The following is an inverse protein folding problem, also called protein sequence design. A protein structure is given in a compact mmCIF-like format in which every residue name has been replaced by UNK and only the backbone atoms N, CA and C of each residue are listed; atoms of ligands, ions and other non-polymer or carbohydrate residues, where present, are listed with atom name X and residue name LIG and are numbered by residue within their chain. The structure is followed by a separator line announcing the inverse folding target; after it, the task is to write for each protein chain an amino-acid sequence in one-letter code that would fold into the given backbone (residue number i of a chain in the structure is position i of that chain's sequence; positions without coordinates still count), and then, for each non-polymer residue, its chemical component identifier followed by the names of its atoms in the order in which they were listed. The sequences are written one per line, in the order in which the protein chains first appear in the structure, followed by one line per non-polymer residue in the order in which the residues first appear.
data_IF_074837098328
#
_entry.id   IF_074837098328
#
_cell.length_a   1.000
_cell.length_b   1.000
_cell.length_c   1.000
_cell.angle_alpha   90.00
_cell.angle_beta   90.00
_cell.angle_gamma   90.00
#
_symmetry.space_group_name_H-M   'P 1'
#
loop_
_entity.id
_entity.type
_entity.pdbx_description
1 polymer ?
#
# COMPACT_ATOMS: atom_id res chain seq x y z
N UNK A 1 5.21 -58.55 32.53
CA UNK A 1 5.02 -59.29 31.23
C UNK A 1 6.55 -59.24 30.64
N UNK A 2 7.48 -60.37 31.29
CA UNK A 2 7.16 -61.60 31.30
C UNK A 2 7.62 -61.75 29.60
N UNK A 3 8.67 -62.11 29.26
CA UNK A 3 9.31 -63.31 28.63
C UNK A 3 10.56 -62.78 27.57
N UNK A 4 11.95 -63.24 27.84
CA UNK A 4 12.60 -64.42 28.15
C UNK A 4 13.12 -64.75 26.94
N UNK A 5 14.77 -65.37 26.83
CA UNK A 5 15.22 -66.18 26.14
C UNK A 5 16.82 -65.17 25.98
N UNK A 6 17.81 -65.26 26.00
CA UNK A 6 18.60 -66.84 26.45
C UNK A 6 19.63 -67.47 25.88
N UNK A 7 20.94 -67.37 26.00
CA UNK A 7 21.99 -68.39 25.59
C UNK A 7 23.19 -67.98 26.65
N UNK A 8 23.83 -68.66 27.29
CA UNK A 8 25.25 -68.81 28.34
C UNK A 8 25.72 -70.08 27.52
N UNK A 9 27.03 -69.64 27.28
CA UNK A 9 27.91 -70.73 26.80
C UNK A 9 29.31 -70.75 27.48
N UNK A 10 29.70 -70.83 28.32
CA UNK A 10 30.92 -71.30 29.22
C UNK A 10 31.88 -72.63 28.55
N UNK A 11 32.64 -72.18 28.12
CA UNK A 11 33.62 -73.34 27.28
C UNK A 11 35.26 -73.32 28.09
N UNK A 12 35.38 -74.65 29.03
CA UNK A 12 36.66 -74.64 29.63
C UNK A 12 37.48 -74.58 28.98
N UNK A 13 38.91 -73.85 29.84
CA UNK A 13 40.23 -74.16 29.04
C UNK A 13 40.59 -75.40 28.51
N UNK A 14 41.64 -75.53 27.66
CA UNK A 14 42.35 -76.43 28.16
C UNK A 14 44.34 -75.67 28.89
N UNK A 15 44.81 -76.61 29.45
CA UNK A 15 46.26 -75.46 29.85
C UNK A 15 47.38 -76.70 29.26
N UNK A 16 48.48 -75.57 28.83
CA UNK A 16 49.76 -76.39 28.00
C UNK A 16 49.59 -75.51 27.08
N UNK A 17 50.96 -74.62 26.45
CA UNK A 17 52.01 -75.01 27.08
C UNK A 17 53.04 -73.42 26.94
N UNK A 18 53.46 -73.35 27.76
CA UNK A 18 54.59 -71.76 27.67
C UNK A 18 55.13 -71.78 26.25
N UNK A 19 54.85 -70.98 25.92
CA UNK A 19 55.79 -70.03 25.07
C UNK A 19 56.00 -68.39 25.07
N UNK A 20 57.23 -67.95 25.85
CA UNK A 20 57.70 -66.63 26.05
C UNK A 20 56.30 -65.70 26.23
N UNK A 21 56.68 -65.36 27.60
CA UNK A 21 56.02 -63.50 27.91
C UNK A 21 57.14 -62.85 27.53
N UNK A 22 56.98 -62.29 26.62
CA UNK A 22 57.16 -61.05 26.55
C UNK A 22 56.94 -59.94 27.79
N UNK A 23 57.67 -60.15 28.57
CA UNK A 23 56.41 -59.01 29.69
C UNK A 23 57.05 -57.23 28.67
N UNK A 24 56.27 -57.30 27.81
CA UNK A 24 56.64 -55.58 27.66
C UNK A 24 55.46 -55.18 29.01
N UNK A 25 56.53 -54.59 29.44
CA UNK A 25 55.67 -53.97 30.78
C UNK A 25 55.05 -52.45 30.49
N UNK A 26 54.46 -52.54 29.47
CA UNK A 26 53.65 -51.68 28.75
C UNK A 26 52.23 -50.91 29.71
N UNK A 27 53.79 -49.58 30.19
CA UNK A 27 53.14 -48.56 31.14
C UNK A 27 51.81 -47.71 30.51
N UNK A 28 50.76 -48.00 31.07
CA UNK A 28 49.43 -47.91 30.06
C UNK A 28 48.98 -45.95 31.11
N UNK A 29 49.74 -45.28 30.18
CA UNK A 29 49.35 -43.94 30.71
C UNK A 29 48.34 -42.91 30.04
N UNK A 30 47.65 -43.14 31.58
CA UNK A 30 46.32 -42.37 30.81
C UNK A 30 45.96 -41.08 30.98
N UNK A 31 46.66 -40.11 30.23
CA UNK A 31 46.76 -38.45 30.06
C UNK A 31 45.02 -37.75 29.83
N UNK A 32 44.66 -37.32 30.27
CA UNK A 32 43.02 -36.79 30.28
C UNK A 32 43.15 -35.07 29.42
N UNK A 33 42.81 -35.12 29.05
CA UNK A 33 42.80 -33.43 28.17
C UNK A 33 41.15 -32.88 27.82
N UNK A 34 41.04 -31.92 28.76
CA UNK A 34 39.47 -31.41 28.41
C UNK A 34 39.42 -30.32 27.08
N UNK A 35 38.87 -30.27 25.84
CA UNK A 35 38.42 -29.26 25.46
C UNK A 35 37.49 -29.20 25.40
N UNK A 36 37.07 -27.65 25.59
CA UNK A 36 35.84 -27.28 25.48
C UNK A 36 35.31 -26.51 24.17
N UNK A 37 34.40 -27.47 23.44
CA UNK A 37 33.94 -27.07 22.42
C UNK A 37 33.13 -25.68 22.64
N UNK A 38 32.84 -24.52 22.19
CA UNK A 38 32.63 -23.43 22.25
C UNK A 38 30.89 -23.79 21.33
N UNK A 39 30.27 -22.75 21.46
CA UNK A 39 28.77 -22.87 20.92
C UNK A 39 28.78 -23.66 19.32
N UNK A 40 30.03 -23.24 18.61
CA UNK A 40 30.61 -23.53 17.39
C UNK A 40 30.12 -24.95 16.50
N UNK A 41 29.39 -25.58 16.96
CA UNK A 41 28.68 -26.66 16.59
C UNK A 41 29.60 -27.88 16.15
N UNK A 42 30.58 -27.93 16.71
CA UNK A 42 32.07 -28.73 16.55
C UNK A 42 31.06 -30.58 17.25
N UNK A 43 30.50 -31.02 16.75
CA UNK A 43 30.15 -32.41 17.12
C UNK A 43 31.32 -34.05 17.71
N UNK A 44 31.34 -34.39 18.63
CA UNK A 44 31.97 -35.07 19.46
C UNK A 44 32.68 -35.79 18.21
N UNK A 45 31.83 -36.22 17.53
CA UNK A 45 32.63 -36.67 16.30
C UNK A 45 33.52 -36.23 15.13
N UNK A 46 33.06 -34.59 15.15
CA UNK A 46 34.34 -34.19 14.30
C UNK A 46 35.82 -34.03 15.18
N UNK A 47 35.84 -34.02 16.34
CA UNK A 47 37.05 -33.72 17.02
C UNK A 47 37.44 -35.25 17.15
N UNK A 48 36.80 -36.54 17.25
CA UNK A 48 37.29 -38.14 17.30
C UNK A 48 37.46 -37.88 15.80
N UNK A 49 37.04 -37.43 15.02
CA UNK A 49 38.07 -37.70 13.33
C UNK A 49 39.25 -36.73 13.11
N UNK A 50 39.31 -35.50 13.84
CA UNK A 50 40.43 -34.97 14.26
C UNK A 50 41.70 -35.23 15.00
N UNK A 51 40.98 -36.39 15.62
CA UNK A 51 42.30 -36.81 16.95
C UNK A 51 42.48 -38.27 16.28
N UNK A 52 41.71 -38.71 15.67
CA UNK A 52 42.49 -40.45 14.98
C UNK A 52 42.55 -39.81 13.39
N UNK A 53 42.87 -38.91 13.06
CA UNK A 53 43.38 -38.71 11.69
C UNK A 53 45.01 -39.14 12.34
N UNK A 54 45.68 -39.70 10.54
CA UNK A 54 46.93 -40.11 10.25
C UNK A 54 48.06 -39.21 10.24
N UNK A 55 47.46 -37.97 9.99
CA UNK A 55 48.03 -36.79 10.01
C UNK A 55 48.39 -36.30 11.34
N UNK A 56 47.88 -36.00 11.95
CA UNK A 56 47.66 -35.51 13.41
C UNK A 56 48.51 -36.40 14.07
N UNK A 57 48.43 -37.52 14.08
CA UNK A 57 49.12 -38.77 14.57
C UNK A 57 50.85 -38.79 14.51
N UNK A 58 50.81 -38.32 13.03
CA UNK A 58 52.35 -38.49 12.47
C UNK A 58 52.63 -37.11 13.04
N UNK A 59 52.02 -35.99 12.75
CA UNK A 59 52.81 -34.64 13.25
C UNK A 59 53.00 -34.35 14.45
N UNK A 60 52.34 -34.92 15.55
CA UNK A 60 52.56 -35.01 16.66
C UNK A 60 53.71 -36.08 17.87
N UNK A 61 53.99 -37.14 16.84
CA UNK A 61 55.05 -38.38 16.68
C UNK A 61 56.42 -37.53 16.33
N UNK A 62 56.47 -36.55 15.26
CA UNK A 62 57.94 -35.90 14.78
C UNK A 62 57.79 -34.78 15.77
N UNK A 63 56.89 -34.17 16.49
CA UNK A 63 56.76 -32.98 16.96
C UNK A 63 57.16 -33.48 18.04
N UNK A 64 57.34 -34.66 19.28
CA UNK A 64 57.79 -35.58 20.31
C UNK A 64 59.76 -35.99 19.81
N UNK A 65 59.76 -35.82 18.72
CA UNK A 65 60.84 -36.70 18.80
C UNK A 65 60.58 -37.96 18.65
N UNK A 66 59.77 -38.57 18.21
CA UNK A 66 59.31 -40.06 17.93
C UNK A 66 59.87 -41.19 16.86
N UNK A 67 59.77 -42.14 16.75
CA UNK A 67 59.53 -42.50 15.20
C UNK A 67 58.10 -42.70 15.09
N UNK A 68 57.89 -41.95 14.01
CA UNK A 68 56.15 -41.97 13.40
C UNK A 68 55.95 -43.06 13.07
N UNK A 69 56.05 -44.32 13.32
CA UNK A 69 55.68 -45.94 13.61
C UNK A 69 55.32 -46.21 15.00
N UNK A 70 55.25 -45.24 15.93
CA UNK A 70 55.13 -46.03 16.96
C UNK A 70 53.26 -46.03 17.23
N UNK A 71 52.91 -46.49 17.59
CA UNK A 71 50.87 -46.95 17.47
C UNK A 71 50.94 -46.48 18.91
N UNK A 72 49.63 -45.65 18.94
CA UNK A 72 49.26 -45.11 20.01
C UNK A 72 47.81 -45.13 19.71
N UNK A 73 46.79 -46.00 20.92
CA UNK A 73 45.19 -45.69 20.42
C UNK A 73 44.84 -44.25 21.05
N UNK A 74 43.94 -43.50 20.22
CA UNK A 74 43.17 -42.37 20.99
C UNK A 74 41.98 -43.16 21.39
N UNK A 75 41.74 -42.99 22.25
CA UNK A 75 40.08 -43.03 22.73
C UNK A 75 39.32 -41.34 23.10
N UNK A 76 38.14 -41.16 22.55
CA UNK A 76 37.60 -39.69 22.83
C UNK A 76 36.61 -40.26 23.79
N UNK A 77 36.16 -39.67 24.71
CA UNK A 77 35.60 -40.00 25.93
C UNK A 77 34.57 -38.76 25.82
N UNK A 78 32.95 -38.43 25.84
CA UNK A 78 32.67 -37.47 26.24
C UNK A 78 32.18 -38.18 27.09
N UNK A 79 32.53 -36.50 28.40
CA UNK A 79 32.57 -36.12 29.88
C UNK A 79 30.83 -35.25 29.73
N UNK A 80 30.24 -35.19 28.97
CA UNK A 80 29.29 -34.16 28.95
C UNK A 80 28.22 -34.32 29.93
N UNK A 81 28.46 -33.92 31.27
CA UNK A 81 27.81 -33.63 32.46
C UNK A 81 27.69 -31.97 32.94
N UNK A 82 28.29 -31.34 32.43
CA UNK A 82 28.74 -29.93 32.23
C UNK A 82 28.86 -28.91 31.51
N UNK A 83 29.00 -29.49 30.33
CA UNK A 83 29.61 -28.77 28.73
C UNK A 83 29.79 -30.20 28.07
N UNK A 84 30.06 -29.40 26.82
CA UNK A 84 30.70 -29.76 25.52
C UNK A 84 32.44 -30.08 25.97
N UNK A 85 32.34 -30.89 27.16
CA UNK A 85 34.24 -31.25 27.39
C UNK A 85 34.35 -32.36 26.55
N UNK A 86 35.08 -32.45 25.97
CA UNK A 86 35.53 -33.77 25.40
C UNK A 86 37.13 -34.16 26.34
N UNK A 87 37.42 -35.47 26.69
CA UNK A 87 38.23 -36.08 27.10
C UNK A 87 39.00 -37.06 26.27
N UNK A 88 40.11 -36.59 25.62
CA UNK A 88 41.20 -37.55 25.23
C UNK A 88 41.82 -38.70 26.22
N UNK A 89 41.76 -39.97 25.73
CA UNK A 89 42.47 -40.98 26.62
C UNK A 89 43.71 -41.37 25.58
N UNK A 90 44.94 -41.25 25.74
CA UNK A 90 46.30 -42.07 25.12
C UNK A 90 46.17 -43.07 25.93
N UNK A 91 46.96 -44.63 24.84
CA UNK A 91 47.46 -45.45 25.10
C UNK A 91 48.54 -45.86 24.54
N UNK A 92 49.76 -45.58 25.09
CA UNK A 92 51.20 -46.07 24.66
C UNK A 92 51.54 -47.65 25.26
N UNK A 93 52.12 -48.31 24.21
CA UNK A 93 52.63 -49.50 24.17
C UNK A 93 53.98 -49.29 24.09
N UNK A 94 54.74 -48.94 25.62
CA UNK A 94 56.49 -48.49 25.01
C UNK A 94 56.90 -48.96 26.31
N UNK A 95 58.25 -49.74 26.12
CA UNK A 95 58.60 -50.25 27.17
C UNK A 95 59.35 -49.10 28.41
N UNK A 96 59.85 -48.17 27.97
CA UNK A 96 60.78 -46.81 28.97
C UNK A 96 59.78 -45.52 28.10
N UNK A 97 60.15 -44.47 29.37
CA UNK A 97 59.35 -43.55 29.51
C UNK A 97 58.25 -42.57 29.75
N UNK A 98 58.00 -42.75 30.90
CA UNK A 98 57.04 -41.76 31.58
C UNK A 98 57.21 -40.38 30.44
N UNK A 99 58.41 -39.67 30.13
CA UNK A 99 58.78 -38.39 29.93
C UNK A 99 58.41 -38.22 28.18
N UNK A 100 58.40 -39.00 27.45
CA UNK A 100 58.66 -39.66 26.37
C UNK A 100 56.98 -39.63 25.66
N UNK A 101 56.02 -40.38 26.87
CA UNK A 101 54.76 -40.08 26.76
C UNK A 101 53.80 -38.77 26.98
N UNK A 102 54.94 -37.93 27.84
CA UNK A 102 54.33 -36.40 28.18
C UNK A 102 55.37 -35.82 27.02
N UNK A 103 56.27 -36.02 26.39
CA UNK A 103 56.33 -35.54 24.77
C UNK A 103 55.10 -35.79 23.93
N UNK A 104 54.78 -36.36 23.89
CA UNK A 104 53.73 -36.94 22.91
C UNK A 104 52.58 -36.07 23.60
N UNK A 105 51.87 -36.43 24.78
CA UNK A 105 50.96 -35.60 24.81
C UNK A 105 51.00 -34.06 24.67
N UNK A 106 51.79 -33.66 24.95
CA UNK A 106 52.37 -32.26 24.94
C UNK A 106 51.88 -31.71 23.82
N UNK A 107 52.76 -32.52 22.44
CA UNK A 107 52.74 -32.88 21.21
C UNK A 107 51.17 -32.70 20.77
N UNK A 108 50.64 -33.63 21.34
CA UNK A 108 49.19 -33.95 20.74
C UNK A 108 48.78 -32.50 21.24
N UNK A 109 48.19 -32.25 22.25
CA UNK A 109 47.69 -31.18 22.70
C UNK A 109 47.47 -30.17 21.93
N UNK A 110 49.29 -29.54 21.62
CA UNK A 110 49.32 -28.19 20.75
C UNK A 110 48.64 -28.53 19.25
N UNK A 111 49.29 -29.79 18.84
CA UNK A 111 48.16 -30.19 17.22
C UNK A 111 47.04 -29.69 17.46
N UNK A 112 46.11 -30.60 18.66
CA UNK A 112 44.41 -30.70 18.68
C UNK A 112 44.44 -29.12 18.57
N UNK A 113 44.82 -28.52 19.73
CA UNK A 113 44.64 -26.77 20.01
C UNK A 113 44.86 -25.85 18.68
N UNK A 114 46.24 -26.26 17.85
CA UNK A 114 45.88 -25.45 16.44
C UNK A 114 44.68 -26.23 15.54
N UNK A 115 44.28 -27.49 15.09
CA UNK A 115 43.40 -27.63 14.68
C UNK A 115 42.21 -27.36 14.61
N UNK A 116 41.92 -27.24 16.17
CA UNK A 116 40.43 -26.46 16.82
C UNK A 116 40.87 -24.96 16.20
N UNK A 117 42.14 -24.19 16.57
CA UNK A 117 42.09 -22.74 16.48
C UNK A 117 41.40 -22.30 14.98
N UNK A 118 42.25 -23.34 13.94
CA UNK A 118 42.01 -23.07 12.67
C UNK A 118 40.53 -23.35 12.42
N UNK A 119 39.65 -23.92 12.72
CA UNK A 119 38.59 -24.49 12.64
C UNK A 119 37.82 -23.55 13.32
N UNK A 120 37.58 -23.01 14.37
CA UNK A 120 37.46 -21.58 14.97
C UNK A 120 37.55 -20.60 13.99
N UNK A 121 38.39 -19.94 13.13
CA UNK A 121 38.76 -18.90 12.47
C UNK A 121 37.76 -19.23 11.56
N UNK A 122 37.85 -20.06 11.05
CA UNK A 122 37.09 -20.56 9.84
C UNK A 122 35.45 -20.49 10.20
N UNK A 123 35.04 -21.04 11.36
CA UNK A 123 33.68 -20.86 11.44
C UNK A 123 33.02 -19.27 11.99
N UNK A 124 34.18 -18.45 12.53
CA UNK A 124 34.14 -16.75 12.56
C UNK A 124 33.56 -16.42 11.05
N UNK A 125 34.50 -16.41 10.15
CA UNK A 125 34.73 -16.11 9.18
C UNK A 125 33.54 -16.29 8.39
N UNK A 126 32.98 -17.56 8.48
CA UNK A 126 31.68 -18.29 7.95
C UNK A 126 30.45 -17.03 8.37
N UNK A 127 30.67 -17.00 9.46
CA UNK A 127 29.77 -16.20 10.26
C UNK A 127 29.87 -14.91 10.05
N UNK A 128 30.79 -13.75 9.89
CA UNK A 128 30.81 -12.82 9.51
C UNK A 128 30.59 -12.31 7.99
N UNK A 129 31.17 -13.24 7.59
CA UNK A 129 30.59 -13.25 5.52
C UNK A 129 28.93 -13.60 5.07
N UNK A 130 27.89 -14.37 6.14
CA UNK A 130 27.00 -14.49 6.67
C UNK A 130 26.05 -13.19 6.72
N UNK A 131 26.85 -12.22 7.99
CA UNK A 131 26.22 -10.99 8.12
C UNK A 131 26.63 -9.99 7.70
N UNK A 132 27.69 -10.19 6.62
CA UNK A 132 27.71 -9.14 5.97
C UNK A 132 27.12 -8.94 4.34
N UNK A 133 26.36 -10.23 3.95
CA UNK A 133 25.88 -10.88 2.43
C UNK A 133 24.47 -10.06 3.49
N UNK A 134 23.79 -10.63 4.38
CA UNK A 134 22.32 -10.13 5.05
C UNK A 134 22.68 -8.73 5.15
N UNK A 135 23.52 -8.02 5.78
CA UNK A 135 23.92 -6.61 5.58
C UNK A 135 23.37 -5.83 4.12
N UNK A 136 24.52 -6.45 3.16
CA UNK A 136 23.93 -6.16 1.28
C UNK A 136 22.79 -6.32 1.21
N UNK A 137 21.87 -7.30 1.29
CA UNK A 137 20.15 -7.78 1.05
C UNK A 137 20.01 -6.28 1.77
N UNK A 138 19.81 -6.29 2.79
CA UNK A 138 19.19 -5.09 3.76
C UNK A 138 19.27 -3.73 3.05
N UNK A 139 20.68 -3.33 2.58
CA UNK A 139 20.98 -1.89 1.91
C UNK A 139 20.44 -2.46 0.36
N UNK A 140 20.09 -3.24 -0.68
CA UNK A 140 19.79 -3.54 -1.66
C UNK A 140 17.67 -3.66 -1.79
N UNK A 141 17.15 -4.05 -0.62
CA UNK A 141 16.05 -3.81 -0.20
C UNK A 141 15.57 -2.68 0.15
N UNK A 142 16.49 -1.67 1.00
CA UNK A 142 15.95 -0.12 1.22
C UNK A 142 16.28 0.71 -0.20
N UNK A 143 17.52 0.45 -0.73
CA UNK A 143 17.14 1.05 -1.94
C UNK A 143 16.06 0.73 -3.23
N UNK A 144 15.41 -0.31 -3.19
CA UNK A 144 14.71 -0.79 -4.10
C UNK A 144 13.44 -0.08 -2.73
N UNK A 145 12.92 -0.28 -2.11
CA UNK A 145 12.09 0.57 -1.53
C UNK A 145 11.54 2.12 -1.85
N UNK A 146 12.91 1.85 -2.01
CA UNK A 146 12.67 3.97 -1.86
C UNK A 146 13.02 4.04 -3.33
N UNK A 147 13.28 3.50 -4.41
CA UNK A 147 12.86 4.14 -5.46
C UNK A 147 11.38 3.30 -6.33
N UNK A 148 11.10 2.76 -5.54
CA UNK A 148 9.25 2.24 -5.61
C UNK A 148 8.65 3.30 -4.96
N UNK A 149 8.69 4.09 -4.22
CA UNK A 149 8.06 5.25 -3.43
C UNK A 149 8.14 6.41 -4.14
N UNK A 150 9.61 6.62 -4.84
CA UNK A 150 10.38 7.88 -6.19
C UNK A 150 8.62 7.82 -6.88
N UNK A 151 9.27 6.42 -7.34
CA UNK A 151 7.97 5.99 -8.80
C UNK A 151 6.38 6.05 -8.51
N UNK A 152 6.42 5.66 -7.05
CA UNK A 152 4.89 5.78 -6.48
C UNK A 152 4.44 7.24 -5.90
N UNK A 153 5.23 8.14 -5.95
CA UNK A 153 5.06 9.92 -5.84
C UNK A 153 5.00 10.26 -7.46
N UNK A 154 5.55 9.87 -8.29
CA UNK A 154 5.54 10.37 -9.76
C UNK A 154 4.74 10.13 -10.23
N UNK A 155 4.19 8.87 -10.22
CA UNK A 155 2.47 8.80 -10.20
C UNK A 155 1.12 9.25 -9.97
N UNK A 156 1.43 9.82 -8.62
CA UNK A 156 0.31 10.63 -7.82
C UNK A 156 0.49 12.08 -8.46
N UNK A 157 1.81 12.36 -8.91
CA UNK A 157 1.97 13.64 -9.27
C UNK A 157 1.49 13.81 -10.33
N UNK A 158 1.67 12.63 -11.63
CA UNK A 158 1.11 12.83 -12.82
C UNK A 158 -0.48 12.49 -13.09
N UNK A 159 -0.81 11.40 -11.74
CA UNK A 159 -2.28 11.62 -11.98
C UNK A 159 -2.91 13.16 -11.57
N UNK A 160 -2.11 13.95 -10.21
CA UNK A 160 -2.71 14.80 -9.61
C UNK A 160 -3.14 14.36 -8.80
N UNK A 161 -2.84 13.71 -7.76
CA UNK A 161 -4.16 12.94 -6.45
C UNK A 161 -3.19 12.43 -5.50
N UNK A 162 -3.11 12.56 -4.47
CA UNK A 162 -2.73 12.41 -3.32
C UNK A 162 -2.99 10.61 -2.95
N UNK A 163 -3.74 9.71 -3.94
CA UNK A 163 -4.22 8.46 -3.53
C UNK A 163 -4.50 8.29 -4.48
N UNK A 164 -3.63 6.99 -4.95
CA UNK A 164 -4.18 5.77 -6.46
C UNK A 164 -4.69 4.57 -5.52
N UNK A 165 -5.84 4.78 -5.39
CA UNK A 165 -6.70 3.29 -5.07
C UNK A 165 -7.63 3.25 -5.94
N UNK A 166 -7.33 1.97 -6.44
CA UNK A 166 -8.46 2.03 -8.26
C UNK A 166 -10.09 1.97 -7.29
N UNK A 167 -10.27 1.31 -6.28
CA UNK A 167 -11.29 0.59 -6.16
C UNK A 167 -12.30 2.47 -5.70
N UNK A 168 -11.83 3.28 -5.14
CA UNK A 168 -11.94 4.33 -4.78
C UNK A 168 -12.30 4.77 -5.87
N UNK A 169 -11.23 5.49 -7.11
CA UNK A 169 -11.24 6.20 -8.41
C UNK A 169 -12.70 5.92 -9.20
N UNK A 170 -12.66 3.98 -8.93
CA UNK A 170 -13.79 3.65 -10.05
C UNK A 170 -15.17 4.25 -9.47
N UNK A 171 -15.30 4.26 -7.71
CA UNK A 171 -16.54 4.43 -7.16
C UNK A 171 -16.63 6.01 -7.68
N UNK A 172 -15.91 6.88 -7.17
CA UNK A 172 -16.10 8.18 -7.68
C UNK A 172 -16.28 8.37 -8.92
N UNK A 173 -16.12 7.80 -10.05
CA UNK A 173 -16.46 8.12 -11.42
C UNK A 173 -17.54 7.60 -11.34
N UNK A 174 -18.20 6.60 -11.22
CA UNK A 174 -19.38 5.76 -11.05
C UNK A 174 -20.17 6.77 -9.99
N UNK A 175 -20.09 7.76 -9.04
CA UNK A 175 -20.68 8.61 -8.60
C UNK A 175 -20.90 9.54 -9.35
N UNK A 176 -20.20 10.17 -10.23
CA UNK A 176 -20.23 11.29 -10.86
C UNK A 176 -21.17 11.10 -11.99
N UNK A 177 -20.98 10.02 -12.72
CA UNK A 177 -21.57 9.86 -14.00
C UNK A 177 -23.48 9.02 -13.50
N UNK A 178 -23.60 8.79 -12.12
CA UNK A 178 -24.65 8.57 -11.95
C UNK A 178 -25.48 10.28 -11.02
N UNK A 179 -24.41 11.00 -11.14
CA UNK A 179 -24.94 12.49 -10.91
C UNK A 179 -25.50 13.41 -11.74
N UNK A 180 -24.63 13.07 -13.03
CA UNK A 180 -24.56 13.60 -14.27
C UNK A 180 -26.02 13.40 -14.94
N UNK A 181 -26.36 11.39 -14.94
CA UNK A 181 -27.10 11.97 -15.24
C UNK A 181 -28.83 12.02 -14.83
N UNK A 182 -28.65 12.00 -13.03
CA UNK A 182 -29.57 12.89 -12.12
C UNK A 182 -29.79 14.09 -12.70
N UNK A 183 -28.70 14.80 -12.72
CA UNK A 183 -28.73 16.31 -13.25
C UNK A 183 -29.05 16.55 -14.91
N UNK A 184 -28.88 15.80 -15.52
CA UNK A 184 -29.96 15.69 -16.86
C UNK A 184 -31.05 15.40 -16.96
N UNK A 185 -31.49 14.68 -16.12
CA UNK A 185 -32.86 14.49 -15.94
C UNK A 185 -34.04 15.03 -15.14
N UNK A 186 -32.86 15.90 -13.86
CA UNK A 186 -33.43 17.36 -13.68
C UNK A 186 -33.67 18.20 -14.51
N UNK A 187 -32.78 18.45 -15.42
CA UNK A 187 -32.59 19.32 -16.36
C UNK A 187 -33.64 19.21 -17.45
N UNK A 188 -33.58 18.07 -17.87
CA UNK A 188 -35.14 17.93 -19.11
C UNK A 188 -36.21 18.14 -18.30
N UNK A 189 -36.63 17.90 -17.10
CA UNK A 189 -38.15 17.70 -16.29
C UNK A 189 -38.36 19.59 -16.67
N UNK A 190 -36.95 20.24 -15.72
CA UNK A 190 -37.12 22.15 -15.82
C UNK A 190 -37.25 22.51 -17.25
N UNK A 191 -36.56 21.90 -18.26
CA UNK A 191 -37.03 22.57 -19.59
C UNK A 191 -38.17 22.25 -19.91
N UNK A 192 -39.32 21.00 -19.31
CA UNK A 192 -40.60 20.57 -19.91
C UNK A 192 -41.20 21.43 -19.17
N UNK A 193 -41.19 21.68 -17.63
CA UNK A 193 -41.52 23.21 -17.33
C UNK A 193 -41.88 24.04 -17.30
N UNK A 194 -40.50 24.99 -18.10
CA UNK A 194 -40.27 26.33 -18.85
C UNK A 194 -41.91 26.27 -20.47
N UNK A 195 -41.34 25.15 -20.93
CA UNK A 195 -42.54 24.84 -22.21
C UNK A 195 -43.95 25.36 -21.63
N UNK A 196 -44.13 24.59 -20.55
CA UNK A 196 -45.59 23.85 -19.91
C UNK A 196 -45.78 25.13 -19.34
N UNK A 197 -44.67 25.94 -18.92
CA UNK A 197 -45.62 27.86 -18.17
C UNK A 197 -45.36 28.59 -19.36
N UNK A 198 -44.13 28.54 -20.19
CA UNK A 198 -44.78 29.21 -21.57
C UNK A 198 -46.26 29.17 -22.59
N UNK A 199 -46.66 27.89 -22.67
CA UNK A 199 -47.52 27.44 -23.38
C UNK A 199 -48.89 28.07 -22.30
N UNK A 200 -48.98 28.09 -20.59
CA UNK A 200 -49.81 28.71 -19.86
C UNK A 200 -49.60 30.33 -20.46
N UNK A 201 -48.79 31.09 -20.51
CA UNK A 201 -49.03 32.13 -20.74
C UNK A 201 -49.28 32.53 -21.80
N UNK A 202 -49.28 31.86 -22.91
CA UNK A 202 -50.02 32.12 -24.30
C UNK A 202 -51.49 31.90 -24.23
N UNK A 203 -51.74 30.59 -23.61
CA UNK A 203 -53.50 30.74 -23.17
C UNK A 203 -53.65 32.02 -22.70
N UNK A 204 -53.29 32.35 -21.56
CA UNK A 204 -53.75 33.36 -20.65
C UNK A 204 -53.69 34.79 -21.44
N UNK A 205 -52.82 35.70 -22.26
CA UNK A 205 -52.96 35.91 -22.91
C UNK A 205 -54.22 36.03 -24.23
N UNK A 206 -54.00 34.77 -24.95
CA UNK A 206 -55.08 34.35 -26.10
C UNK A 206 -56.49 34.90 -25.14
N UNK A 207 -57.10 34.42 -24.26
CA UNK A 207 -58.12 34.65 -23.49
C UNK A 207 -58.06 35.90 -23.24
N UNK A 208 -57.13 36.51 -22.28
CA UNK A 208 -57.35 38.11 -22.25
C UNK A 208 -57.26 39.13 -23.67
N UNK A 209 -56.64 38.23 -24.75
CA UNK A 209 -57.37 39.30 -25.81
C UNK A 209 -58.75 39.22 -26.51
N UNK A 210 -59.17 37.63 -26.35
CA UNK A 210 -60.69 37.35 -26.70
C UNK A 210 -61.57 38.06 -25.75
N UNK A 211 -61.35 38.45 -24.63
CA UNK A 211 -61.70 38.94 -23.55
C UNK A 211 -62.10 40.81 -23.76
N UNK A 212 -60.90 41.56 -24.00
CA UNK A 212 -61.16 42.73 -24.78
C UNK A 212 -61.72 42.58 -26.01
N UNK A 213 -61.65 41.63 -27.16
CA UNK A 213 -62.45 41.61 -28.72
C UNK A 213 -64.07 41.61 -28.25
N UNK A 214 -64.58 40.83 -27.33
CA UNK A 214 -65.82 40.09 -26.47
C UNK A 214 -66.50 41.57 -25.67
N UNK A 215 -65.45 42.50 -25.33
CA UNK A 215 -66.25 43.31 -24.16
C UNK A 215 -67.24 44.51 -24.80
N UNK A 216 -68.27 44.65 -24.98
CA UNK A 216 -69.46 45.41 -25.40
C UNK A 216 -69.18 46.88 -25.22
N UNK A 217 -68.91 47.09 -23.65
CA UNK A 217 -68.49 48.37 -23.31
C UNK A 217 -67.31 49.08 -24.18
N UNK A 218 -66.03 48.22 -23.89
CA UNK A 218 -65.40 48.66 -24.92
C UNK A 218 -65.29 49.03 -26.13
N UNK A 219 -66.08 48.34 -27.49
CA UNK A 219 -66.80 48.46 -28.40
C UNK A 219 -67.29 49.76 -28.65
N UNK A 220 -68.20 50.44 -27.61
CA UNK A 220 -69.23 51.60 -27.32
C UNK A 220 -67.89 52.92 -27.00
N UNK A 221 -66.75 52.31 -26.13
CA UNK A 221 -66.16 53.50 -25.97
C UNK A 221 -65.27 53.73 -27.06
N UNK A 222 -64.96 52.72 -27.94
CA UNK A 222 -63.66 52.78 -29.00
C UNK A 222 -64.61 53.58 -30.40
N UNK A 223 -66.05 53.38 -30.36
CA UNK A 223 -66.84 53.97 -31.16
C UNK A 223 -66.75 55.86 -30.89
N UNK A 224 -66.93 55.97 -29.49
CA UNK A 224 -67.10 56.89 -28.57
C UNK A 224 -65.80 58.18 -29.06
N UNK A 225 -64.64 57.27 -29.22
CA UNK A 225 -63.30 57.73 -29.17
C UNK A 225 -63.31 58.43 -30.90
N UNK A 226 -64.11 57.60 -31.78
CA UNK A 226 -64.03 57.61 -33.28
C UNK A 226 -64.28 58.77 -33.05
N UNK A 227 -65.85 59.03 -32.65
CA UNK A 227 -66.93 60.07 -32.98
C UNK A 227 -66.02 61.40 -32.64
N UNK A 228 -65.56 61.83 -31.33
CA UNK A 228 -64.63 62.69 -30.72
C UNK A 228 -63.31 62.99 -31.41
N UNK A 229 -62.90 61.74 -32.16
CA UNK A 229 -61.96 62.19 -32.95
C UNK A 229 -62.49 63.21 -34.22
N UNK A 230 -63.63 62.76 -35.01
CA UNK A 230 -63.88 63.57 -36.32
C UNK A 230 -64.37 64.87 -35.84
N UNK A 231 -65.27 65.02 -34.19
CA UNK A 231 -65.47 66.35 -34.28
C UNK A 231 -64.23 67.22 -33.60
N UNK A 232 -63.21 66.47 -32.86
CA UNK A 232 -62.16 67.31 -32.70
C UNK A 232 -61.21 67.96 -33.73
N UNK A 233 -61.08 66.84 -35.27
CA UNK A 233 -60.53 67.29 -37.00
C UNK A 233 -61.23 68.03 -37.51
N UNK A 234 -62.92 68.19 -37.20
CA UNK A 234 -63.57 69.20 -37.90
C UNK A 234 -63.40 70.84 -36.92
N UNK A 235 -63.90 70.49 -36.09
CA UNK A 235 -63.19 71.81 -35.34
C UNK A 235 -61.91 72.62 -35.13
N UNK A 236 -60.81 71.82 -35.39
CA UNK A 236 -59.50 72.21 -35.72
C UNK A 236 -59.21 72.78 -37.24
N UNK A 237 -59.67 72.29 -38.07
CA UNK A 237 -59.44 72.86 -39.48
C UNK A 237 -60.79 74.02 -39.34
N UNK A 238 -61.99 73.96 -38.48
CA UNK A 238 -62.69 75.67 -38.37
C UNK A 238 -62.20 76.67 -38.03
N UNK A 239 -61.48 76.03 -36.81
CA UNK A 239 -60.36 77.23 -36.17
C UNK A 239 -58.76 77.70 -36.94
N UNK A 240 -58.44 76.59 -37.28
CA UNK A 240 -57.33 77.38 -38.28
C UNK A 240 -58.06 78.48 -39.92
N UNK A 241 -59.43 77.98 -40.19
CA UNK A 241 -59.80 78.69 -41.08
C UNK A 241 -60.56 79.94 -40.14
N UNK A 242 -60.42 80.05 -39.49
CA UNK A 242 -60.85 81.84 -38.50
C UNK A 242 -62.05 81.67 -38.46
N UNK A 243 -62.82 80.72 -39.17
CA UNK A 243 -64.69 80.42 -38.81
C UNK A 243 -65.06 79.97 -37.56
N UNK A 244 -64.16 79.23 -36.36
CA UNK A 244 -64.63 79.04 -35.10
C UNK A 244 -63.32 79.70 -34.04
N UNK A 245 -63.92 80.10 -33.04
CA UNK A 245 -63.05 80.30 -31.99
C UNK A 245 -61.95 79.10 -31.48
N UNK A 246 -60.74 79.21 -31.04
CA UNK A 246 -59.95 78.93 -30.60
C UNK A 246 -60.56 77.47 -29.33
N UNK A 247 -61.35 78.27 -28.67
CA UNK A 247 -61.74 77.85 -27.03
C UNK A 247 -62.75 76.16 -27.84
N UNK A 248 -63.46 76.11 -28.47
CA UNK A 248 -64.20 75.48 -29.01
C UNK A 248 -63.17 73.73 -29.77
N UNK A 249 -62.26 74.39 -30.44
CA UNK A 249 -61.23 73.26 -31.04
C UNK A 249 -60.35 73.47 -29.64
N UNK A 250 -60.18 73.75 -28.60
CA UNK A 250 -59.57 72.99 -27.42
C UNK A 250 -60.52 72.36 -26.78
N UNK A 251 -61.47 72.60 -26.44
CA UNK A 251 -63.09 71.49 -25.65
C UNK A 251 -63.10 70.57 -26.57
N UNK A 252 -63.43 70.92 -27.96
CA UNK A 252 -63.21 69.37 -28.46
C UNK A 252 -61.95 68.29 -28.39
N UNK A 253 -61.00 68.60 -28.51
CA UNK A 253 -59.62 68.15 -28.26
C UNK A 253 -59.31 67.64 -26.44
N UNK A 254 -59.82 68.31 -25.81
CA UNK A 254 -60.05 67.98 -24.29
C UNK A 254 -60.63 66.49 -23.78
N UNK A 255 -62.32 66.90 -24.85
CA UNK A 255 -63.21 65.71 -24.71
C UNK A 255 -62.98 63.92 -25.29
N UNK A 256 -61.74 64.75 -26.76
CA UNK A 256 -61.25 63.67 -27.30
C UNK A 256 -59.85 62.77 -26.21
N UNK A 257 -59.72 63.79 -25.16
CA UNK A 257 -58.56 63.30 -24.58
C UNK A 257 -59.19 62.38 -23.26
N UNK A 258 -59.88 62.88 -22.49
CA UNK A 258 -60.74 62.44 -21.24
C UNK A 258 -61.50 60.80 -22.29
N UNK A 259 -62.04 61.09 -23.56
CA UNK A 259 -62.93 59.64 -23.94
C UNK A 259 -61.33 58.19 -24.13
N UNK A 260 -60.60 58.99 -24.70
CA UNK A 260 -59.21 57.64 -24.86
C UNK A 260 -58.66 57.63 -24.09
N UNK A 261 -58.59 58.18 -22.66
CA UNK A 261 -58.46 58.22 -21.22
C UNK A 261 -59.24 56.75 -20.68
N UNK A 262 -60.58 57.20 -21.10
CA UNK A 262 -61.91 56.20 -20.40
C UNK A 262 -61.23 54.97 -21.10
N UNK A 263 -61.50 55.31 -22.51
CA UNK A 263 -61.50 53.61 -23.28
C UNK A 263 -59.71 52.66 -22.87
N UNK A 264 -58.75 53.27 -22.71
CA UNK A 264 -57.91 53.16 -21.84
C UNK A 264 -57.70 52.69 -20.87
N UNK A 265 -58.31 52.89 -19.60
CA UNK A 265 -58.60 52.72 -18.39
C UNK A 265 -59.65 51.15 -18.54
N UNK A 266 -60.97 50.92 -19.01
CA UNK A 266 -61.48 49.88 -19.41
C UNK A 266 -60.68 48.45 -19.90
N UNK A 267 -60.07 49.33 -21.04
CA UNK A 267 -58.98 48.09 -21.10
C UNK A 267 -58.43 47.34 -20.74
N UNK A 268 -57.39 48.58 -20.03
CA UNK A 268 -56.81 47.61 -18.65
C UNK A 268 -56.94 47.45 -17.75
N UNK A 269 -58.34 47.82 -16.92
CA UNK A 269 -59.19 47.19 -16.23
C UNK A 269 -59.49 45.42 -16.41
N UNK A 270 -60.16 45.68 -17.45
CA UNK A 270 -60.34 44.31 -18.02
C UNK A 270 -59.06 42.81 -18.39
N UNK A 271 -57.59 43.25 -18.75
CA UNK A 271 -56.99 42.74 -19.09
C UNK A 271 -56.35 42.52 -17.61
N UNK A 272 -56.31 43.72 -16.26
CA UNK A 272 -56.24 42.94 -15.40
C UNK A 272 -57.18 42.12 -14.44
N UNK A 273 -58.03 42.06 -15.04
CA UNK A 273 -59.48 41.14 -14.25
C UNK A 273 -59.40 39.84 -15.17
N UNK A 274 -58.78 39.75 -16.25
CA UNK A 274 -58.80 38.53 -17.34
C UNK A 274 -57.70 38.00 -16.70
N UNK A 275 -56.42 37.96 -15.97
CA UNK A 275 -55.28 37.22 -16.26
C UNK A 275 -54.01 38.02 -16.00
N UNK A 276 -53.91 39.79 -15.82
CA UNK A 276 -53.14 40.53 -16.10
C UNK A 276 -52.43 39.82 -14.54
N UNK A 277 -52.97 39.40 -13.29
CA UNK A 277 -51.81 38.51 -12.25
C UNK A 277 -51.28 37.32 -12.49
N UNK A 278 -52.35 36.42 -13.00
CA UNK A 278 -51.89 35.46 -13.24
C UNK A 278 -50.43 34.95 -14.23
N UNK A 279 -50.49 35.90 -15.43
CA UNK A 279 -49.24 36.18 -16.21
C UNK A 279 -48.35 36.82 -15.46
N UNK A 280 -47.95 37.73 -14.00
CA UNK A 280 -47.53 38.20 -13.37
C UNK A 280 -47.35 36.78 -12.89
N UNK A 281 -47.28 36.13 -11.97
CA UNK A 281 -47.48 34.68 -11.27
C UNK A 281 -47.01 33.77 -12.30
N UNK A 282 -47.17 33.58 -13.13
CA UNK A 282 -46.65 32.37 -14.33
C UNK A 282 -45.02 33.51 -14.72
N UNK A 283 -44.94 34.66 -14.91
CA UNK A 283 -43.48 35.47 -15.54
C UNK A 283 -42.55 34.79 -14.20
N UNK A 284 -42.93 35.12 -12.62
CA UNK A 284 -42.30 34.86 -12.05
C UNK A 284 -42.01 33.51 -11.60
N UNK A 285 -42.82 32.52 -12.36
CA UNK A 285 -42.11 31.31 -12.04
C UNK A 285 -41.19 30.51 -13.44
N UNK A 286 -41.16 31.12 -14.63
CA UNK A 286 -40.64 31.49 -15.66
C UNK A 286 -39.05 32.04 -15.50
N UNK A 287 -39.10 32.66 -14.43
CA UNK A 287 -37.49 33.47 -13.89
C UNK A 287 -37.09 32.44 -13.29
N UNK A 288 -37.79 32.13 -11.91
CA UNK A 288 -37.21 31.08 -10.83
C UNK A 288 -36.72 29.75 -11.62
N UNK A 289 -37.82 29.66 -12.55
CA UNK A 289 -37.27 27.96 -13.37
C UNK A 289 -35.72 28.45 -14.19
N UNK A 290 -35.69 29.17 -14.76
CA UNK A 290 -34.73 29.90 -15.60
C UNK A 290 -33.31 29.90 -14.66
N UNK A 291 -33.44 29.85 -13.45
CA UNK A 291 -32.52 30.29 -12.44
C UNK A 291 -32.30 28.82 -12.29
N UNK A 292 -33.03 28.18 -11.93
CA UNK A 292 -32.66 27.07 -11.47
C UNK A 292 -32.05 26.07 -12.72
N UNK A 293 -32.83 26.33 -13.86
CA UNK A 293 -31.79 25.87 -15.13
C UNK A 293 -30.53 25.87 -15.45
N UNK A 294 -30.65 27.36 -15.56
CA UNK A 294 -28.89 27.45 -15.42
C UNK A 294 -27.52 27.21 -14.30
N UNK A 295 -28.49 26.86 -13.03
CA UNK A 295 -27.99 26.26 -11.99
C UNK A 295 -27.20 24.65 -12.27
N UNK A 296 -28.67 24.29 -12.81
CA UNK A 296 -28.27 22.62 -13.66
C UNK A 296 -27.46 22.56 -14.23
N UNK A 297 -27.39 23.38 -15.55
CA UNK A 297 -26.37 23.49 -16.37
C UNK A 297 -24.97 23.30 -15.83
N UNK A 298 -24.50 24.83 -14.62
CA UNK A 298 -23.58 24.61 -14.72
C UNK A 298 -22.68 23.25 -13.94
N UNK A 299 -23.74 22.57 -12.75
CA UNK A 299 -23.54 21.58 -12.02
C UNK A 299 -23.52 20.42 -13.08
N UNK A 300 -24.18 20.61 -14.37
CA UNK A 300 -24.04 19.39 -15.33
C UNK A 300 -22.37 19.13 -15.85
N UNK A 301 -22.41 20.59 -16.36
CA UNK A 301 -21.01 20.57 -16.97
C UNK A 301 -19.61 20.27 -16.12
N UNK A 302 -19.79 20.60 -14.94
CA UNK A 302 -18.61 20.75 -13.96
C UNK A 302 -18.65 19.20 -13.39
N UNK A 303 -19.77 18.05 -13.37
CA UNK A 303 -19.68 16.87 -13.09
C UNK A 303 -19.21 16.15 -14.74
N UNK A 304 -19.19 16.60 -15.77
CA UNK A 304 -18.72 15.87 -17.02
C UNK A 304 -17.51 16.44 -17.35
N UNK A 305 -16.84 17.35 -16.69
CA UNK A 305 -15.60 17.77 -17.26
C UNK A 305 -15.02 17.54 -15.90
N UNK A 306 -15.25 16.46 -15.34
CA UNK A 306 -14.36 15.98 -14.11
C UNK A 306 -14.16 14.67 -14.50
N UNK A 307 -15.27 14.08 -15.13
CA UNK A 307 -15.26 12.65 -15.51
C UNK A 307 -14.73 12.75 -16.87
N UNK A 308 -14.04 13.70 -17.50
CA UNK A 308 -13.52 14.13 -18.81
C UNK A 308 -12.26 13.81 -18.24
N UNK A 309 -11.62 14.73 -17.33
CA UNK A 309 -10.14 15.33 -17.14
C UNK A 309 -10.05 13.75 -16.09
N UNK A 310 -11.32 12.78 -15.74
CA UNK A 310 -10.23 11.75 -15.39
C UNK A 310 -9.99 10.20 -15.97
N UNK A 311 -10.94 10.38 -17.27
CA UNK A 311 -10.63 9.78 -18.80
C UNK A 311 -9.60 10.22 -19.43
N UNK A 312 -8.83 11.16 -19.38
CA UNK A 312 -8.07 12.11 -19.98
C UNK A 312 -6.72 11.78 -19.24
N UNK A 313 -6.55 11.75 -18.01
CA UNK A 313 -5.55 11.22 -17.24
C UNK A 313 -5.55 9.78 -17.19
N UNK A 314 -6.02 8.87 -17.71
CA UNK A 314 -6.74 7.64 -17.58
C UNK A 314 -6.35 6.75 -16.47
N UNK A 315 -7.24 8.10 -14.98
CA UNK A 315 -6.80 7.67 -13.50
C UNK A 315 -6.54 6.23 -13.17
N UNK A 316 -7.86 5.29 -13.57
CA UNK A 316 -8.20 4.11 -13.20
C UNK A 316 -6.57 2.90 -13.91
N UNK A 317 -6.29 3.41 -15.32
CA UNK A 317 -4.89 2.70 -15.24
C UNK A 317 -4.16 3.03 -14.70
N UNK A 318 -3.69 3.96 -14.54
CA UNK A 318 -2.53 4.56 -13.89
C UNK A 318 -2.86 3.91 -12.01
N UNK A 319 -3.95 4.27 -11.51
CA UNK A 319 -4.35 3.07 -10.02
C UNK A 319 -4.21 2.03 -10.29
N UNK A 320 -4.71 1.32 -10.85
CA UNK A 320 -4.38 -0.61 -11.72
C UNK A 320 -2.69 -0.54 -11.22
N UNK A 321 -2.11 -0.06 -12.12
CA UNK A 321 -0.49 0.35 -12.22
C UNK A 321 -0.01 0.09 -11.32
N UNK A 322 -0.42 1.37 -10.94
CA UNK A 322 0.24 1.82 -9.44
C UNK A 322 0.16 0.34 -8.17
N UNK A 323 -1.19 -0.03 -8.44
CA UNK A 323 -1.67 -1.28 -7.47
C UNK A 323 -0.45 -2.22 -7.43
N UNK A 324 -0.28 -2.58 -8.90
CA UNK A 324 0.02 -3.91 -9.50
C UNK A 324 1.54 -3.86 -9.45
N UNK A 325 2.54 -2.36 -9.57
CA UNK A 325 3.93 -2.10 -9.79
C UNK A 325 4.42 -1.85 -8.02
N UNK A 326 3.69 -0.88 -7.62
CA UNK A 326 3.98 0.07 -6.83
C UNK A 326 3.50 -0.88 -5.28
N UNK A 327 1.98 -0.88 -5.40
CA UNK A 327 1.51 -1.16 -3.55
C UNK A 327 1.96 -2.49 -3.04
N UNK A 328 2.00 -3.50 -4.07
CA UNK A 328 1.93 -4.87 -3.54
C UNK A 328 3.64 -5.36 -4.02
N UNK A 329 3.84 -4.60 -4.12
CA UNK A 329 6.07 -4.97 -4.46
C UNK A 329 6.47 -4.38 -3.24
N UNK A 330 6.03 -3.07 -2.69
CA UNK A 330 6.69 -2.03 -1.37
C UNK A 330 5.89 -3.41 -0.45
N UNK A 331 4.93 -4.05 -0.10
CA UNK A 331 4.12 -4.74 0.83
C UNK A 331 5.01 -5.81 0.89
N UNK A 332 4.89 -6.70 -0.50
CA UNK A 332 6.49 -7.36 -0.63
C UNK A 332 7.90 -7.88 0.19
N UNK A 333 8.47 -6.26 -0.44
CA UNK A 333 9.52 -5.75 -0.17
C UNK A 333 9.50 -5.85 1.49
N UNK A 334 8.59 -5.09 1.83
CA UNK A 334 8.26 -4.92 3.56
C UNK A 334 8.95 -6.16 4.30
N UNK A 335 7.88 -7.18 3.51
CA UNK A 335 7.88 -8.66 4.62
C UNK A 335 9.15 -9.20 4.43
N UNK A 336 9.61 -9.32 2.89
CA UNK A 336 11.65 -9.03 2.72
C UNK A 336 12.17 -8.50 3.84
N UNK A 337 12.52 -7.18 4.12
CA UNK A 337 12.91 -6.45 4.89
C UNK A 337 13.12 -7.51 6.47
N UNK A 338 11.58 -7.10 6.94
CA UNK A 338 11.75 -7.66 8.33
C UNK A 338 11.97 -9.11 8.47
N UNK A 339 12.31 -9.84 7.67
CA UNK A 339 12.84 -11.25 7.75
C UNK A 339 14.46 -11.20 7.52
N UNK A 340 14.86 -10.09 6.81
CA UNK A 340 16.74 -10.31 6.60
C UNK A 340 16.89 -9.31 8.17
N UNK A 341 16.29 -8.73 8.55
CA UNK A 341 16.66 -7.45 9.71
C UNK A 341 16.67 -8.71 11.33
N UNK A 342 15.86 -9.82 11.17
CA UNK A 342 15.66 -10.61 12.04
C UNK A 342 16.49 -11.51 12.22
N UNK A 343 17.60 -12.10 10.64
CA UNK A 343 18.49 -12.53 10.28
C UNK A 343 19.81 -12.05 11.02
N UNK A 344 19.92 -10.73 10.63
CA UNK A 344 20.74 -9.88 10.77
C UNK A 344 21.25 -9.65 12.37
N UNK A 345 19.77 -9.68 13.69
CA UNK A 345 19.78 -9.76 14.43
C UNK A 345 20.08 -11.08 15.09
N UNK A 346 19.66 -11.92 14.62
CA UNK A 346 20.31 -13.38 15.13
C UNK A 346 21.57 -13.61 14.94
N UNK A 347 22.32 -13.48 13.33
CA UNK A 347 23.68 -14.08 13.07
C UNK A 347 24.31 -12.81 14.30
N UNK A 348 24.18 -11.44 14.49
CA UNK A 348 25.21 -10.80 15.35
C UNK A 348 24.90 -10.99 16.99
N UNK A 349 24.10 -12.18 17.04
CA UNK A 349 23.69 -12.81 18.60
C UNK A 349 24.89 -13.84 18.46
N UNK A 350 24.43 -14.22 17.89
CA UNK A 350 25.57 -15.48 17.30
C UNK A 350 27.02 -15.23 17.55
N UNK A 351 27.04 -14.20 16.91
CA UNK A 351 28.79 -13.23 16.71
C UNK A 351 29.41 -12.85 17.84
N UNK A 352 28.90 -12.27 18.46
CA UNK A 352 28.80 -11.89 20.21
C UNK A 352 28.77 -13.09 20.81
N UNK A 353 27.80 -13.85 21.20
CA UNK A 353 27.87 -15.47 21.65
C UNK A 353 29.11 -16.20 21.24
N UNK A 354 29.71 -15.87 19.92
CA UNK A 354 31.14 -16.65 19.36
C UNK A 354 32.49 -16.83 20.22
N UNK A 355 32.76 -18.13 21.12
CA UNK A 355 33.48 -18.79 21.86
C UNK A 355 34.52 -19.56 21.19
N UNK A 356 35.52 -19.02 20.89
CA UNK A 356 36.69 -19.98 20.16
C UNK A 356 36.53 -21.22 20.83
N UNK A 357 37.12 -22.63 20.27
CA UNK A 357 37.68 -23.71 21.07
C UNK A 357 39.10 -23.51 21.99
N UNK A 358 38.57 -24.33 23.28
CA UNK A 358 39.91 -23.70 24.18
C UNK A 358 39.71 -25.51 24.34
N UNK A 359 41.70 -25.36 24.53
CA UNK A 359 42.16 -26.96 24.80
C UNK A 359 43.06 -26.74 26.05
N UNK A 360 42.40 -27.23 27.30
CA UNK A 360 42.65 -27.38 28.92
C UNK A 360 43.68 -29.05 28.72
N UNK A 361 44.69 -29.06 29.51
CA UNK A 361 45.12 -30.18 30.13
C UNK A 361 44.93 -30.58 31.33
N UNK A 362 44.28 -31.59 32.11
CA UNK A 362 44.13 -31.98 32.64
C UNK A 362 44.55 -33.30 33.33
N UNK A 363 45.64 -32.97 34.07
CA UNK A 363 46.47 -34.45 34.82
C UNK A 363 47.46 -35.00 34.13
N UNK A 364 48.65 -35.37 34.91
CA UNK A 364 49.99 -36.11 34.14
C UNK A 364 50.51 -37.10 34.68
#
# INVERSE_FOLDING_TARGET
MLMLAGLLVAGRTPLGTAGESEDISTARYVLRTEATVGESGLSTDAIEAILNSEDLKVRAAEAAGLNPDVSFEISVVDVSSFGKMVSVELRLAMPSARAEARKLLAALCSELRAALERIGERDLAELQHRLEAARKQLAQLNAEMQQLREQGRAMMEAAGRASLDPEKIAAELAGLQSRARELEAELLASKAEEEAVTQQIEQVRERMESAVDDDELLHELAEIVRLRERQATEWSKHSEQGEAGGVRAGVALEKLAEARARFAERREALRRERGGELIQVLSERLMDNAVRTAELVARLSDAKARIEEAHEKDLLVIAQRYQAEVAQRLDYLQGMLFKVQRDIAELETQAREYRPPVVFVVGT
#
